data_IF_826010998373
#
_entry.id   IF_826010998373
#
_cell.length_a   1.000
_cell.length_b   1.000
_cell.length_c   1.000
_cell.angle_alpha   90.00
_cell.angle_beta   90.00
_cell.angle_gamma   90.00
#
_symmetry.space_group_name_H-M   'P 1'
#
loop_
_entity.id
_entity.type
_entity.pdbx_description
1 polymer ?
#
# COMPACT_ATOMS: atom_id res chain seq x y z
N UNK A 1 0.67 -3.27 -30.51
CA UNK A 1 1.18 -1.75 -29.87
C UNK A 1 0.25 -1.27 -28.81
N UNK A 2 0.68 -1.56 -27.54
CA UNK A 2 -0.60 -0.77 -26.68
C UNK A 2 -0.49 0.73 -27.27
N UNK A 3 -1.78 1.56 -26.90
CA UNK A 3 -1.43 2.89 -27.36
C UNK A 3 -1.31 3.96 -26.14
N UNK A 4 -0.51 3.98 -26.45
CA UNK A 4 0.05 5.07 -25.41
C UNK A 4 -1.22 5.88 -24.59
N UNK A 5 -1.77 6.11 -23.37
CA UNK A 5 -3.03 6.88 -23.05
C UNK A 5 -2.33 8.62 -23.02
N UNK A 6 -2.46 9.40 -23.32
CA UNK A 6 -2.48 10.59 -22.85
C UNK A 6 -2.99 10.76 -21.05
N UNK A 7 -2.64 11.18 -19.91
CA UNK A 7 -2.81 10.91 -19.11
C UNK A 7 -3.33 12.76 -18.53
N UNK A 8 -3.74 13.38 -19.43
CA UNK A 8 -3.88 14.64 -19.92
C UNK A 8 -5.74 15.22 -20.13
N UNK A 9 -5.85 13.88 -21.03
CA UNK A 9 -7.17 14.07 -21.13
C UNK A 9 -8.33 13.61 -20.46
N UNK A 10 -9.34 14.48 -19.90
CA UNK A 10 -10.33 14.20 -18.70
C UNK A 10 -10.78 12.85 -19.42
N UNK A 11 -11.28 12.64 -20.47
CA UNK A 11 -12.12 11.11 -20.53
C UNK A 11 -10.97 9.93 -20.14
N UNK A 12 -9.54 9.83 -20.57
CA UNK A 12 -8.66 9.27 -20.29
C UNK A 12 -8.54 9.05 -18.55
N UNK A 13 -8.63 10.08 -17.73
CA UNK A 13 -8.49 10.44 -16.32
C UNK A 13 -10.08 9.86 -15.69
N UNK A 14 -11.25 9.95 -16.49
CA UNK A 14 -12.53 9.26 -16.02
C UNK A 14 -12.48 7.96 -15.98
N UNK A 15 -12.39 7.06 -16.89
CA UNK A 15 -12.13 5.75 -17.06
C UNK A 15 -11.39 5.31 -16.40
N UNK A 16 -9.59 5.61 -16.10
CA UNK A 16 -9.04 5.33 -15.08
C UNK A 16 -9.61 5.00 -13.57
N UNK A 17 -10.15 6.47 -12.99
CA UNK A 17 -10.94 6.86 -12.20
C UNK A 17 -11.96 5.56 -11.91
N UNK A 18 -12.39 5.38 -12.78
CA UNK A 18 -13.78 4.66 -12.27
C UNK A 18 -12.78 3.26 -12.39
N UNK A 19 -12.18 2.67 -13.04
CA UNK A 19 -11.56 1.57 -13.21
C UNK A 19 -10.70 1.21 -11.79
N UNK A 20 -9.97 1.89 -11.34
CA UNK A 20 -9.62 2.27 -9.48
C UNK A 20 -10.29 2.25 -8.52
N UNK A 21 -11.21 2.91 -8.45
CA UNK A 21 -12.66 2.88 -7.79
C UNK A 21 -13.18 1.02 -7.76
N UNK A 22 -13.42 0.38 -9.34
CA UNK A 22 -14.08 -0.98 -9.03
C UNK A 22 -13.06 -2.16 -8.26
N UNK A 23 -11.50 -1.17 -8.88
CA UNK A 23 -10.38 -2.28 -8.19
C UNK A 23 -9.91 -2.02 -6.71
N UNK A 24 -10.73 -0.77 -6.38
CA UNK A 24 -10.51 -0.60 -4.62
C UNK A 24 -9.43 -0.22 -4.39
N UNK A 25 -8.18 0.24 -4.97
CA UNK A 25 -7.31 0.70 -4.53
C UNK A 25 -6.66 1.95 -4.81
N UNK A 26 -6.46 2.57 -3.90
CA UNK A 26 -6.04 3.89 -3.78
C UNK A 26 -4.63 4.10 -4.37
N UNK A 27 -4.05 2.76 -4.43
CA UNK A 27 -2.60 3.13 -5.37
C UNK A 27 -2.66 2.89 -6.43
N UNK A 28 -4.07 2.85 -7.04
CA UNK A 28 -4.22 2.43 -8.69
C UNK A 28 -4.76 3.87 -9.05
N UNK A 29 -5.14 4.88 -8.37
CA UNK A 29 -5.60 5.70 -8.79
C UNK A 29 -4.61 6.76 -9.91
N UNK A 30 -5.38 8.02 -10.34
CA UNK A 30 -4.53 9.02 -11.33
C UNK A 30 -3.82 9.65 -10.19
N UNK A 31 -4.37 10.10 -9.37
CA UNK A 31 -3.70 11.48 -7.83
C UNK A 31 -2.34 10.48 -7.80
N UNK A 32 -2.54 8.91 -7.38
CA UNK A 32 -1.00 8.51 -6.86
C UNK A 32 -0.44 8.61 -8.05
N UNK A 33 -0.33 7.44 -8.80
CA UNK A 33 0.34 6.89 -10.39
C UNK A 33 0.92 7.87 -11.00
N UNK A 34 0.39 9.23 -11.23
CA UNK A 34 0.87 10.38 -11.81
C UNK A 34 1.69 11.37 -10.80
N UNK A 35 1.04 11.37 -9.59
CA UNK A 35 2.36 12.17 -8.74
C UNK A 35 3.76 11.40 -8.54
N UNK A 36 3.51 10.25 -8.18
CA UNK A 36 4.32 9.22 -8.26
C UNK A 36 5.46 9.20 -9.08
N UNK A 37 4.79 9.29 -10.94
CA UNK A 37 5.47 9.81 -12.43
C UNK A 37 6.03 11.08 -11.80
N UNK A 38 5.88 12.45 -11.44
CA UNK A 38 6.44 13.39 -11.41
C UNK A 38 7.78 13.61 -10.37
N UNK A 39 7.70 12.69 -9.46
CA UNK A 39 8.27 12.82 -8.71
C UNK A 39 9.75 11.55 -8.84
N UNK A 40 9.36 10.55 -9.45
CA UNK A 40 10.15 9.31 -10.04
C UNK A 40 10.47 9.05 -11.23
N UNK A 41 9.95 9.80 -12.73
CA UNK A 41 9.48 9.68 -13.56
C UNK A 41 10.73 10.59 -14.56
N UNK A 42 11.59 11.25 -13.93
CA UNK A 42 12.71 11.57 -14.13
C UNK A 42 13.72 10.71 -15.08
N UNK A 43 14.12 10.64 -16.05
CA UNK A 43 14.84 9.84 -17.02
C UNK A 43 14.38 8.21 -17.65
N UNK A 44 13.18 7.96 -17.37
CA UNK A 44 12.15 7.25 -17.76
C UNK A 44 11.37 7.66 -18.97
N UNK A 45 10.92 6.18 -19.42
CA UNK A 45 9.58 6.23 -20.44
C UNK A 45 8.47 6.03 -19.80
N UNK A 46 7.18 6.67 -20.25
CA UNK A 46 6.13 6.45 -19.52
C UNK A 46 5.49 5.20 -20.75
N UNK A 47 4.71 3.97 -19.72
CA UNK A 47 4.32 2.58 -20.97
C UNK A 47 3.04 2.69 -20.19
N UNK A 48 2.26 3.91 -20.42
CA UNK A 48 0.49 3.74 -20.01
C UNK A 48 -0.32 3.57 -21.01
N UNK A 49 -1.06 2.34 -20.68
CA UNK A 49 -2.78 2.19 -21.52
C UNK A 49 -3.14 2.21 -20.54
N UNK A 50 -4.29 2.80 -20.97
CA UNK A 50 -5.85 3.18 -20.18
C UNK A 50 -7.15 2.95 -21.43
N UNK A 51 -7.72 2.17 -20.92
CA UNK A 51 -8.87 1.99 -22.12
C UNK A 51 -9.87 1.34 -21.44
N UNK A 52 -11.16 1.16 -21.70
CA UNK A 52 -12.42 1.33 -21.29
C UNK A 52 -12.70 -0.09 -20.20
N UNK A 53 -11.82 -1.17 -20.01
CA UNK A 53 -12.00 -2.09 -19.23
C UNK A 53 -10.70 -2.94 -18.49
N UNK A 54 -9.64 -1.72 -19.21
CA UNK A 54 -8.29 -2.32 -18.33
C UNK A 54 -7.17 -0.89 -18.58
N UNK A 55 -5.91 -1.07 -17.22
CA UNK A 55 -5.05 -0.31 -16.96
C UNK A 55 -3.98 -0.81 -16.64
N UNK A 56 -3.00 -0.55 -17.74
CA UNK A 56 -1.96 -1.06 -17.81
C UNK A 56 -0.66 -0.05 -17.44
N UNK A 57 -0.43 -0.22 -16.40
CA UNK A 57 0.29 1.24 -15.25
C UNK A 57 2.06 1.01 -15.67
N UNK A 58 2.73 0.78 -16.37
CA UNK A 58 3.69 -0.01 -16.85
C UNK A 58 4.83 1.61 -17.11
N UNK A 59 6.32 1.37 -16.97
CA UNK A 59 7.46 2.59 -17.64
C UNK A 59 8.83 1.55 -17.68
N UNK A 60 9.48 2.06 -18.42
CA UNK A 60 10.42 1.80 -19.09
C UNK A 60 11.86 2.17 -18.15
N UNK A 61 12.67 1.63 -17.21
CA UNK A 61 13.75 2.03 -16.81
C UNK A 61 14.87 1.25 -17.57
N UNK A 62 15.79 2.39 -18.51
CA UNK A 62 17.21 1.84 -19.33
C UNK A 62 17.94 1.46 -18.54
N UNK A 63 18.38 0.32 -18.03
CA UNK A 63 19.33 0.18 -17.40
C UNK A 63 20.40 -0.53 -18.12
N UNK A 64 21.56 0.01 -18.79
CA UNK A 64 22.12 -0.22 -20.18
C UNK A 64 22.50 -1.58 -19.49
N UNK A 65 22.97 -2.55 -20.68
CA UNK A 65 22.25 -2.42 -21.69
C UNK A 65 20.79 -3.23 -22.05
N UNK A 66 20.16 -3.32 -20.56
CA UNK A 66 18.68 -4.26 -20.43
C UNK A 66 17.52 -2.73 -20.38
N UNK A 67 16.85 -3.25 -21.34
CA UNK A 67 15.38 -2.36 -20.88
C UNK A 67 14.61 -3.51 -20.03
N UNK A 68 14.38 -2.77 -18.89
CA UNK A 68 13.40 -2.81 -17.77
C UNK A 68 12.26 -1.97 -17.48
N UNK A 69 11.32 -2.87 -17.95
CA UNK A 69 10.05 -2.61 -17.66
C UNK A 69 9.53 -2.73 -16.26
N UNK A 70 8.89 -1.58 -15.69
CA UNK A 70 8.21 -1.67 -14.47
C UNK A 70 6.96 -0.91 -13.77
N UNK A 71 6.27 -1.84 -13.20
CA UNK A 71 4.89 -1.13 -12.53
C UNK A 71 5.25 0.55 -11.70
N UNK A 72 4.26 1.27 -12.29
CA UNK A 72 4.12 2.12 -12.07
C UNK A 72 4.37 2.24 -10.23
N UNK A 73 4.10 3.43 -9.27
CA UNK A 73 4.02 3.39 -8.11
C UNK A 73 4.67 2.21 -7.19
N UNK A 74 6.11 1.85 -7.84
CA UNK A 74 6.74 0.94 -6.72
C UNK A 74 7.26 1.80 -6.11
N UNK A 75 8.19 1.16 -4.81
CA UNK A 75 8.65 1.93 -4.20
C UNK A 75 7.47 2.21 -2.49
N UNK A 76 7.15 3.08 -2.76
CA UNK A 76 6.01 3.62 -1.56
C UNK A 76 4.34 2.88 -1.93
N UNK A 77 4.31 3.00 -2.81
CA UNK A 77 3.09 1.89 -3.31
C UNK A 77 2.96 0.34 -2.89
N UNK A 78 1.70 0.21 -2.14
CA UNK A 78 0.95 -1.34 -1.82
C UNK A 78 0.14 -1.59 -3.24
N UNK A 79 -0.49 -3.08 -3.47
CA UNK A 79 -1.20 -3.05 -3.98
C UNK A 79 -1.17 -2.74 -6.05
N UNK A 80 -0.04 -2.79 -6.46
CA UNK A 80 0.56 -2.30 -7.90
C UNK A 80 0.46 -3.66 -8.99
N UNK A 81 0.37 -3.11 -10.02
CA UNK A 81 -0.25 -3.62 -11.52
C UNK A 81 -1.23 -3.60 -12.13
N UNK A 82 -1.67 -4.13 -13.36
CA UNK A 82 -2.62 -3.86 -14.29
C UNK A 82 -3.95 -4.19 -13.59
N UNK A 83 -4.93 -3.57 -13.85
CA UNK A 83 -6.20 -3.04 -13.11
C UNK A 83 -7.24 -3.12 -13.89
N UNK A 84 -8.76 -3.87 -13.79
CA UNK A 84 -9.86 -3.78 -14.15
C UNK A 84 -10.43 -5.14 -15.15
N UNK A 85 -11.16 -5.21 -15.35
CA UNK A 85 -11.77 -6.48 -16.09
C UNK A 85 -10.95 -7.28 -16.95
N UNK A 86 -10.65 -6.24 -17.73
CA UNK A 86 -9.53 -7.19 -18.94
C UNK A 86 -8.53 -7.56 -18.20
N UNK A 87 -7.30 -6.81 -17.25
CA UNK A 87 -6.24 -6.52 -16.87
C UNK A 87 -5.60 -7.97 -17.27
N UNK A 88 -5.36 -9.01 -17.26
CA UNK A 88 -5.39 -9.97 -17.10
C UNK A 88 -5.19 -10.38 -18.56
N UNK A 89 -5.69 -10.44 -19.48
CA UNK A 89 -5.69 -10.90 -20.81
C UNK A 89 -4.40 -9.54 -21.70
N UNK A 90 -5.12 -8.51 -21.38
CA UNK A 90 -4.11 -7.13 -21.85
C UNK A 90 -2.73 -7.54 -21.28
N UNK A 91 -2.22 -7.78 -20.16
CA UNK A 91 -1.34 -7.86 -19.49
C UNK A 91 -0.74 -9.04 -20.25
N UNK A 92 -1.11 -10.40 -20.80
CA UNK A 92 -0.71 -11.59 -21.55
C UNK A 92 0.19 -10.60 -22.80
N UNK A 93 -1.34 -10.13 -23.81
CA UNK A 93 -1.00 -10.01 -24.79
C UNK A 93 0.16 -8.78 -24.84
N UNK A 94 0.33 -8.22 -23.77
CA UNK A 94 1.55 -7.06 -23.71
C UNK A 94 2.99 -7.86 -23.46
N UNK A 95 3.00 -8.78 -22.90
CA UNK A 95 4.00 -10.00 -22.43
C UNK A 95 4.40 -10.44 -23.48
N UNK A 96 3.42 -10.69 -24.82
CA UNK A 96 3.98 -11.87 -26.25
C UNK A 96 4.06 -10.18 -27.25
N UNK A 97 3.41 -8.82 -27.04
CA UNK A 97 3.92 -8.30 -28.15
C UNK A 97 5.35 -7.07 -28.14
N UNK A 98 5.17 -6.68 -26.73
CA UNK A 98 6.49 -5.96 -25.98
C UNK A 98 7.50 -6.46 -26.38
N UNK A 99 8.46 -5.41 -26.85
CA UNK A 99 9.74 -5.78 -26.47
C UNK A 99 10.79 -5.57 -25.14
N UNK A 100 10.93 -6.39 -24.34
CA UNK A 100 12.14 -5.66 -23.43
C UNK A 100 12.87 -6.78 -22.86
N UNK A 101 13.90 -6.81 -22.28
CA UNK A 101 14.67 -7.24 -21.33
C UNK A 101 14.01 -8.13 -20.26
N UNK A 102 13.39 -7.31 -19.28
CA UNK A 102 12.92 -7.78 -18.30
C UNK A 102 11.63 -6.82 -17.96
N UNK A 103 10.39 -7.81 -17.37
CA UNK A 103 9.40 -7.02 -16.75
C UNK A 103 9.08 -7.66 -15.38
N UNK A 104 9.04 -6.34 -14.53
CA UNK A 104 8.97 -6.77 -12.83
C UNK A 104 7.42 -6.50 -12.51
N UNK A 105 7.04 -7.09 -12.45
CA UNK A 105 5.61 -7.12 -11.50
C UNK A 105 5.55 -6.82 -10.11
N UNK A 106 5.58 -5.98 -9.04
CA UNK A 106 5.86 -6.30 -7.86
C UNK A 106 4.65 -5.92 -7.37
N UNK A 107 4.41 -6.61 -6.29
CA UNK A 107 3.05 -6.88 -5.55
C UNK A 107 1.92 -6.77 -6.31
N UNK A 108 1.32 -7.23 -6.91
CA UNK A 108 -0.05 -8.10 -7.46
C UNK A 108 -0.58 -7.98 -7.10
N UNK A 109 -1.85 -7.51 -6.77
CA UNK A 109 -2.75 -8.17 -5.62
C UNK A 109 -3.26 -9.48 -5.50
N UNK A 110 -3.51 -10.08 -4.62
CA UNK A 110 -4.51 -11.51 -4.51
C UNK A 110 -6.02 -10.88 -4.96
N UNK A 111 -6.60 -12.21 -5.00
CA UNK A 111 -6.52 -13.59 -4.17
C UNK A 111 -6.30 -14.79 -5.48
N UNK A 112 -6.61 -13.88 -6.56
CA UNK A 112 -5.92 -15.37 -7.64
C UNK A 112 -5.02 -14.80 -8.55
N UNK A 113 -4.40 -15.64 -8.71
CA UNK A 113 -2.84 -15.77 -8.87
C UNK A 113 -2.31 -15.27 -10.29
N UNK A 114 -1.22 -14.34 -10.41
CA UNK A 114 -0.93 -13.69 -11.70
C UNK A 114 -0.06 -14.62 -12.86
N UNK A 115 0.36 -15.22 -12.13
CA UNK A 115 1.48 -16.55 -12.81
C UNK A 115 0.88 -16.93 -14.44
N UNK A 116 -0.55 -16.98 -14.90
CA UNK A 116 -1.19 -17.78 -15.77
C UNK A 116 -1.08 -16.66 -16.51
N UNK A 117 -0.94 -15.28 -16.38
CA UNK A 117 -1.08 -13.96 -17.20
C UNK A 117 0.23 -13.85 -17.64
N UNK A 118 1.47 -14.08 -17.07
CA UNK A 118 2.70 -13.95 -17.41
C UNK A 118 3.78 -15.02 -18.01
N UNK A 119 3.19 -15.08 -19.15
CA UNK A 119 3.70 -16.28 -20.12
C UNK A 119 5.59 -15.99 -19.59
N UNK A 120 6.10 -16.92 -19.43
CA UNK A 120 7.65 -17.12 -18.47
C UNK A 120 7.45 -16.80 -18.05
N UNK A 121 6.90 -16.40 -17.15
CA UNK A 121 7.04 -15.81 -15.33
C UNK A 121 7.36 -16.73 -14.53
N UNK A 122 8.15 -16.25 -13.48
CA UNK A 122 8.76 -16.45 -12.04
C UNK A 122 7.84 -16.02 -10.99
N UNK A 123 7.50 -16.89 -10.20
CA UNK A 123 7.20 -15.83 -8.85
C UNK A 123 8.51 -15.84 -8.13
N UNK A 124 9.14 -14.79 -7.40
CA UNK A 124 9.83 -14.09 -6.99
C UNK A 124 9.63 -13.80 -5.06
N UNK A 125 8.39 -13.37 -4.58
CA UNK A 125 8.16 -13.56 -3.58
C UNK A 125 6.72 -13.51 -3.20
N UNK A 126 5.83 -13.95 -2.08
CA UNK A 126 4.82 -13.86 -1.80
C UNK A 126 4.99 -12.69 -0.49
N UNK A 127 4.16 -11.74 -0.61
CA UNK A 127 4.21 -11.23 0.55
C UNK A 127 2.62 -11.06 1.64
N UNK A 128 2.32 -11.00 2.92
CA UNK A 128 0.95 -11.06 3.52
C UNK A 128 0.02 -9.36 2.92
N UNK A 129 -0.58 -9.15 2.45
CA UNK A 129 -1.96 -8.63 2.45
C UNK A 129 -2.97 -8.28 3.58
N UNK A 130 -3.17 -8.62 5.02
CA UNK A 130 -4.28 -9.32 5.59
C UNK A 130 -5.12 -7.75 5.13
N UNK A 131 -6.43 -8.74 5.75
CA UNK A 131 -7.83 -7.83 5.32
C UNK A 131 -9.08 -7.71 6.20
N UNK A 132 -9.97 -7.21 7.37
CA UNK A 132 -10.77 -7.14 8.12
C UNK A 132 -11.72 -6.79 7.42
N UNK A 133 -12.71 -7.73 7.06
CA UNK A 133 -13.71 -7.64 6.67
C UNK A 133 -14.74 -7.47 7.74
N UNK A 134 -15.72 -6.43 7.93
CA UNK A 134 -16.49 -6.17 8.84
C UNK A 134 -18.08 -6.74 8.26
N UNK A 135 -18.03 -7.45 7.25
CA UNK A 135 -19.15 -8.05 7.15
C UNK A 135 -20.29 -7.68 7.44
N UNK A 136 -20.92 -6.28 7.87
CA UNK A 136 -21.81 -5.59 8.29
C UNK A 136 -21.94 -5.95 9.92
N UNK A 137 -21.08 -5.89 10.43
CA UNK A 137 -20.91 -6.94 12.15
C UNK A 137 -20.93 -4.84 12.97
N UNK A 138 -21.34 -4.68 14.23
CA UNK A 138 -21.14 -4.14 15.14
C UNK A 138 -19.56 -3.93 15.63
N UNK A 139 -19.00 -3.49 16.62
CA UNK A 139 -17.97 -3.34 17.15
C UNK A 139 -17.88 -4.88 17.61
N UNK A 140 -18.94 -4.91 18.58
CA UNK A 140 -19.56 -5.72 19.96
C UNK A 140 -19.02 -7.03 19.31
N UNK A 141 -19.90 -6.94 18.24
CA UNK A 141 -20.13 -8.64 17.21
C UNK A 141 -18.69 -8.78 17.10
N UNK A 142 -17.72 -7.93 15.96
CA UNK A 142 -16.62 -7.99 15.42
C UNK A 142 -15.33 -8.97 16.93
N UNK A 143 -15.54 -7.84 18.11
CA UNK A 143 -14.69 -8.39 19.24
C UNK A 143 -15.29 -9.52 19.66
N UNK A 144 -16.40 -10.33 20.27
CA UNK A 144 -17.26 -11.32 20.40
C UNK A 144 -16.44 -12.39 19.64
N UNK A 145 -16.28 -12.36 18.02
CA UNK A 145 -15.73 -13.15 17.32
C UNK A 145 -14.41 -13.50 17.61
N UNK A 146 -13.67 -12.60 18.51
CA UNK A 146 -12.08 -12.31 18.91
C UNK A 146 -12.16 -13.42 20.13
N UNK A 147 -10.45 -14.09 20.42
CA UNK A 147 -10.58 -14.99 21.49
C UNK A 147 -10.54 -13.94 22.57
N UNK A 148 -10.36 -14.49 23.86
CA UNK A 148 -10.96 -14.05 25.13
C UNK A 148 -10.15 -13.05 25.39
N UNK A 149 -8.92 -13.38 25.63
CA UNK A 149 -7.55 -12.83 25.84
C UNK A 149 -7.36 -11.49 25.19
N UNK A 150 -7.80 -11.88 23.62
CA UNK A 150 -7.56 -10.57 23.10
C UNK A 150 -8.67 -9.35 23.48
N UNK A 151 -9.93 -9.94 23.69
CA UNK A 151 -10.97 -8.58 24.15
C UNK A 151 -10.56 -7.86 24.99
N UNK A 152 -9.71 -9.03 26.41
CA UNK A 152 -9.60 -8.09 27.30
C UNK A 152 -8.26 -7.23 27.32
N UNK A 153 -7.63 -7.28 26.06
CA UNK A 153 -6.19 -7.39 26.18
C UNK A 153 -6.76 -5.64 25.44
N UNK A 154 -7.73 -5.90 24.63
CA UNK A 154 -8.16 -4.53 23.89
C UNK A 154 -8.57 -3.11 24.93
N UNK A 155 -9.85 -3.57 25.80
CA UNK A 155 -10.43 -2.51 26.66
C UNK A 155 -9.58 -2.47 27.81
N UNK A 156 -8.24 -3.75 28.06
CA UNK A 156 -7.49 -3.48 29.38
C UNK A 156 -6.49 -1.87 29.36
N UNK A 157 -5.55 -2.48 27.81
CA UNK A 157 -4.83 -1.24 27.59
C UNK A 157 -5.43 0.30 27.09
N UNK A 158 -6.30 -0.02 26.46
CA UNK A 158 -7.67 1.78 26.54
C UNK A 158 -7.77 2.37 27.50
N UNK A 159 -8.53 1.22 28.99
CA UNK A 159 -8.64 1.77 30.28
C UNK A 159 -7.33 2.22 30.98
N UNK A 160 -6.57 1.36 30.48
CA UNK A 160 -4.97 1.54 31.28
C UNK A 160 -3.93 2.82 31.02
N UNK A 161 -4.08 3.18 29.58
CA UNK A 161 -3.93 4.55 28.97
C UNK A 161 -4.83 5.81 29.95
N UNK A 162 -6.05 5.89 29.25
CA UNK A 162 -7.06 6.60 30.00
C UNK A 162 -6.82 6.76 31.44
N UNK A 163 -6.27 6.22 32.36
CA UNK A 163 -6.13 6.00 33.68
C UNK A 163 -4.55 6.82 34.35
N UNK A 164 -3.73 7.09 32.81
CA UNK A 164 -2.64 7.24 33.16
C UNK A 164 -2.35 9.04 32.80
N UNK A 165 -3.21 9.31 31.76
CA UNK A 165 -3.44 10.40 30.65
C UNK A 165 -4.72 10.80 29.98
N UNK A 166 -4.34 12.36 30.02
CA UNK A 166 -6.10 12.94 29.37
C UNK A 166 -5.74 12.22 27.87
N UNK A 167 -6.45 11.74 27.36
CA UNK A 167 -6.22 10.92 26.55
C UNK A 167 -7.17 11.76 24.78
N UNK A 168 -6.87 12.08 24.17
CA UNK A 168 -7.49 12.48 22.82
C UNK A 168 -7.10 11.70 21.66
N UNK A 169 -8.23 11.54 20.67
CA UNK A 169 -7.98 11.24 19.13
C UNK A 169 -8.13 12.02 18.30
N UNK A 170 -7.25 13.02 17.49
CA UNK A 170 -7.55 13.66 16.20
C UNK A 170 -7.71 13.05 14.91
N UNK A 171 -8.65 13.14 14.37
CA UNK A 171 -8.68 12.96 13.16
C UNK A 171 -8.22 13.78 11.96
N UNK A 172 -7.71 14.38 11.43
CA UNK A 172 -7.38 15.51 10.09
C UNK A 172 -7.45 14.58 8.46
N UNK A 173 -8.19 15.31 8.02
CA UNK A 173 -8.41 14.96 6.68
C UNK A 173 -8.63 15.63 5.69
N UNK A 174 -7.72 17.12 6.30
CA UNK A 174 -7.13 18.28 5.10
C UNK A 174 -5.47 17.54 5.47
N UNK A 175 -4.92 18.31 4.19
CA UNK A 175 -3.27 18.42 4.25
C UNK A 175 -2.62 19.58 5.45
N UNK A 176 -2.91 19.14 6.30
CA UNK A 176 -2.00 20.35 7.54
C UNK A 176 -0.84 19.92 7.45
N UNK A 177 0.17 20.64 7.32
CA UNK A 177 1.50 20.33 7.22
C UNK A 177 1.93 20.04 8.18
N UNK A 178 1.44 20.58 10.04
CA UNK A 178 1.96 20.82 11.39
C UNK A 178 1.55 18.96 11.90
N UNK A 179 0.26 18.62 11.26
CA UNK A 179 0.10 17.23 11.23
C UNK A 179 1.02 16.25 10.71
N UNK A 180 1.50 16.37 9.21
CA UNK A 180 2.05 15.78 8.29
C UNK A 180 3.47 15.81 8.95
N UNK A 181 4.38 16.95 9.45
CA UNK A 181 5.49 17.15 10.54
C UNK A 181 5.28 16.32 11.66
N UNK A 182 4.27 15.58 12.15
CA UNK A 182 4.17 15.52 13.73
C UNK A 182 3.92 13.74 13.24
N UNK A 183 3.39 13.35 12.14
CA UNK A 183 3.55 11.88 11.45
C UNK A 183 4.65 11.48 11.53
N UNK A 184 5.59 12.44 10.40
CA UNK A 184 6.94 12.04 9.75
C UNK A 184 8.49 12.22 11.06
N UNK A 185 7.59 12.72 11.89
CA UNK A 185 8.60 12.93 12.96
C UNK A 185 8.61 11.50 14.24
N UNK A 186 7.34 11.37 14.02
CA UNK A 186 6.66 9.83 14.59
C UNK A 186 7.06 8.51 14.24
N UNK A 187 7.19 8.75 12.85
CA UNK A 187 7.91 7.54 12.14
C UNK A 187 9.11 7.36 12.00
N UNK A 188 9.76 8.51 11.86
CA UNK A 188 11.24 8.50 12.16
C UNK A 188 12.06 8.09 13.39
N UNK A 189 10.99 8.14 14.70
CA UNK A 189 11.78 7.79 15.86
C UNK A 189 10.97 6.28 15.98
N UNK A 190 10.31 5.88 14.91
CA UNK A 190 9.69 4.31 15.62
C UNK A 190 11.08 3.60 14.48
N UNK A 191 11.27 4.16 13.91
CA UNK A 191 12.45 3.29 12.93
C UNK A 191 13.58 3.19 12.81
N UNK A 192 14.01 4.51 13.65
CA UNK A 192 15.45 4.94 13.95
C UNK A 192 16.76 4.48 12.73
N UNK A 193 15.84 5.23 12.05
CA UNK A 193 16.58 5.32 10.44
C UNK A 193 15.95 5.66 9.23
N UNK A 194 16.57 5.75 8.21
CA UNK A 194 15.45 5.85 6.84
C UNK A 194 14.74 5.07 6.36
N UNK A 195 13.57 5.08 5.90
CA UNK A 195 12.42 4.32 5.34
C UNK A 195 12.37 4.52 3.91
N UNK A 196 11.60 4.06 3.59
CA UNK A 196 10.91 4.06 1.88
C UNK A 196 10.13 5.72 2.65
N UNK A 197 9.38 5.84 2.77
CA UNK A 197 8.41 6.99 3.96
C UNK A 197 9.31 8.08 4.18
N UNK A 198 10.20 8.32 4.53
CA UNK A 198 10.81 9.22 5.03
C UNK A 198 11.75 9.75 3.61
N UNK A 199 12.60 8.87 3.14
CA UNK A 199 13.03 8.89 1.68
C UNK A 199 12.50 9.71 0.52
N UNK A 200 10.68 9.38 0.58
CA UNK A 200 9.79 10.32 -0.22
C UNK A 200 8.88 11.04 -0.01
N UNK A 201 9.44 11.47 1.69
CA UNK A 201 8.53 12.42 2.10
C UNK A 201 7.89 13.75 0.99
N UNK A 202 8.75 14.37 0.28
CA UNK A 202 8.09 15.00 -0.90
C UNK A 202 7.05 14.28 -1.79
N UNK A 203 7.10 13.47 -2.05
CA UNK A 203 5.86 12.80 -2.68
C UNK A 203 4.81 12.45 -1.80
N UNK A 204 4.98 12.07 -0.49
CA UNK A 204 4.19 11.35 0.64
C UNK A 204 3.07 13.09 0.57
N UNK A 205 3.52 14.13 0.76
CA UNK A 205 3.57 15.08 1.38
C UNK A 205 2.04 15.67 -0.16
N UNK A 206 2.35 15.72 -1.16
CA UNK A 206 1.84 15.84 -2.33
C UNK A 206 0.82 14.85 -2.74
N UNK A 207 0.85 13.77 -2.29
CA UNK A 207 -0.28 12.88 -2.42
C UNK A 207 -1.29 13.10 -1.22
N UNK A 208 -0.95 13.58 0.00
CA UNK A 208 -1.95 14.16 1.41
C UNK A 208 -2.71 14.84 0.60
N UNK A 209 -2.18 15.84 0.15
CA UNK A 209 -2.56 17.07 -0.39
C UNK A 209 -3.62 16.06 -1.30
N UNK A 210 -3.10 15.68 -2.27
CA UNK A 210 -4.45 15.46 -3.30
C UNK A 210 -5.57 14.68 -2.79
N UNK A 211 -5.07 13.51 -1.75
CA UNK A 211 -5.66 12.73 -1.15
C UNK A 211 -7.16 13.54 -0.48
N UNK A 212 -6.52 14.95 0.55
CA UNK A 212 -7.08 15.27 0.84
C UNK A 212 -8.37 16.26 -0.12
N UNK A 213 -7.53 17.16 -0.80
CA UNK A 213 -8.67 16.72 -1.93
C UNK A 213 -9.91 16.11 -2.60
N UNK A 214 -9.91 14.80 -2.40
CA UNK A 214 -10.68 13.92 -2.49
C UNK A 214 -11.55 13.01 -1.72
N UNK A 215 -11.64 13.47 -0.32
CA UNK A 215 -11.86 13.14 0.96
C UNK A 215 -11.46 11.90 1.18
N UNK A 216 -10.36 11.10 0.91
CA UNK A 216 -9.70 10.19 0.96
C UNK A 216 -8.56 10.08 2.33
N UNK A 217 -8.18 11.30 2.75
CA UNK A 217 -7.27 11.41 3.53
C UNK A 217 -7.37 11.20 5.07
N UNK A 218 -6.53 9.87 5.97
CA UNK A 218 -6.77 9.61 7.20
C UNK A 218 -5.87 9.69 7.89
N UNK A 219 -5.53 10.72 8.39
CA UNK A 219 -4.38 10.89 9.56
C UNK A 219 -5.21 11.19 10.88
N UNK A 220 -4.83 10.08 11.48
CA UNK A 220 -5.14 10.10 13.23
C UNK A 220 -3.72 10.28 13.87
N UNK A 221 -4.22 11.22 15.09
CA UNK A 221 -3.02 11.06 16.01
C UNK A 221 -3.29 11.22 17.33
N UNK A 222 -3.16 9.94 17.66
CA UNK A 222 -3.30 9.98 19.69
C UNK A 222 -2.13 10.78 20.40
N UNK A 223 -3.04 11.53 21.09
CA UNK A 223 -2.30 12.33 22.48
C UNK A 223 -2.61 11.63 23.60
N UNK A 224 -1.66 12.17 24.41
CA UNK A 224 -1.52 12.04 25.99
C UNK A 224 -1.16 13.27 26.54
N UNK A 225 -1.73 13.72 27.25
CA UNK A 225 -1.71 15.40 28.12
C UNK A 225 -1.33 15.86 26.75
N UNK A 226 -2.19 16.34 25.69
CA UNK A 226 -1.87 17.41 24.77
C UNK A 226 -0.68 17.00 23.78
N UNK A 227 0.22 15.73 24.01
CA UNK A 227 1.84 15.56 23.17
C UNK A 227 1.14 14.42 22.38
N UNK A 228 1.39 14.83 21.30
CA UNK A 228 1.63 13.37 20.00
C UNK A 228 2.31 12.60 20.56
N UNK A 229 1.82 11.05 20.69
CA UNK A 229 2.33 10.05 21.24
C UNK A 229 2.53 8.74 19.73
N UNK A 230 1.23 8.52 18.92
CA UNK A 230 1.51 7.60 18.16
C UNK A 230 0.56 8.12 16.82
N UNK A 231 1.18 8.31 15.34
CA UNK A 231 0.27 8.78 14.47
C UNK A 231 -0.06 7.44 13.95
N UNK A 232 -1.46 7.02 12.90
CA UNK A 232 -1.52 6.40 11.98
C UNK A 232 -1.93 7.39 10.54
N UNK A 233 -1.45 7.06 9.36
CA UNK A 233 -1.68 7.51 8.30
C UNK A 233 -1.90 6.07 7.47
N UNK A 234 -3.13 6.70 6.75
CA UNK A 234 -3.95 6.07 5.93
C UNK A 234 -5.11 6.53 5.01
N UNK A 235 -6.04 5.85 4.22
CA UNK A 235 -7.00 6.25 3.21
C UNK A 235 -7.92 5.83 3.38
N UNK A 236 -9.06 6.53 3.22
CA UNK A 236 -10.53 5.83 3.04
C UNK A 236 -10.87 5.83 1.29
N UNK A 237 -10.53 4.49 0.63
CA UNK A 237 -11.16 4.68 -0.96
C UNK A 237 -11.93 3.39 -1.21
N UNK A 238 -13.41 3.56 -1.74
CA UNK A 238 -13.84 2.73 -2.65
C UNK A 238 -14.20 1.89 -1.59
N UNK A 239 -14.90 2.48 -0.25
CA UNK A 239 -15.37 2.09 0.91
C UNK A 239 -14.83 1.01 1.96
N UNK A 240 -13.25 1.43 1.70
CA UNK A 240 -12.04 0.38 2.49
C UNK A 240 -11.56 1.86 3.41
N UNK A 241 -11.36 1.24 4.68
CA UNK A 241 -10.32 1.88 5.38
C UNK A 241 -8.61 0.82 5.48
N UNK A 242 -7.58 1.90 4.67
CA UNK A 242 -6.53 1.34 4.10
C UNK A 242 -5.59 1.78 5.21
N UNK A 243 -4.94 0.91 5.71
CA UNK A 243 -3.49 0.97 7.13
C UNK A 243 -2.11 1.49 6.20
N UNK A 244 -2.24 2.37 6.33
CA UNK A 244 -0.71 2.72 5.01
C UNK A 244 0.66 2.90 6.24
N UNK A 245 0.57 3.42 6.92
CA UNK A 245 2.02 4.00 7.42
C UNK A 245 1.25 4.59 9.53
N UNK A 246 2.30 4.19 10.06
CA UNK A 246 1.74 4.67 11.69
C UNK A 246 3.11 4.78 11.73
N UNK A 247 3.01 5.79 12.89
CA UNK A 247 4.43 6.63 13.98
C UNK A 247 4.24 6.25 15.62
N UNK A 248 5.23 6.40 15.98
CA UNK A 248 5.08 6.11 17.39
C UNK A 248 6.21 6.94 18.07
N UNK A 249 6.08 7.42 19.61
CA UNK A 249 7.14 8.03 20.31
C UNK A 249 7.33 6.86 20.96
N UNK A 250 8.99 6.25 20.86
CA UNK A 250 9.29 4.70 21.75
C UNK A 250 9.49 5.08 23.21
N UNK A 251 9.48 5.94 23.88
CA UNK A 251 8.95 6.43 25.20
C UNK A 251 7.76 5.94 25.97
N UNK A 252 6.70 5.99 24.74
CA UNK A 252 5.33 5.56 25.43
C UNK A 252 5.28 3.99 24.89
N UNK A 253 5.98 3.16 24.67
CA UNK A 253 6.13 2.06 24.08
C UNK A 253 5.50 0.68 25.10
N UNK A 254 5.63 1.08 27.07
CA UNK A 254 5.10 0.36 27.88
C UNK A 254 3.68 0.82 27.87
N UNK A 255 3.02 1.54 27.20
CA UNK A 255 1.97 2.24 27.39
C UNK A 255 0.66 1.78 25.99
N UNK A 256 1.83 1.02 24.75
CA UNK A 256 1.10 0.81 23.79
C UNK A 256 0.35 1.43 23.01
N UNK A 257 0.51 2.31 22.81
CA UNK A 257 0.26 3.96 21.77
C UNK A 257 -0.36 3.25 20.53
N UNK A 258 0.60 2.98 19.62
CA UNK A 258 0.21 2.56 18.27
C UNK A 258 -0.88 0.98 18.45
N UNK A 259 -0.84 0.16 19.63
CA UNK A 259 -2.14 -0.79 19.34
C UNK A 259 -3.79 -0.01 19.83
N UNK A 260 -3.38 1.04 20.71
CA UNK A 260 -4.36 1.73 21.32
C UNK A 260 -4.99 2.39 19.98
N UNK A 261 -3.95 3.12 19.25
CA UNK A 261 -4.49 3.82 18.28
C UNK A 261 -5.00 2.80 17.12
N UNK A 262 -4.35 1.84 16.69
CA UNK A 262 -4.74 1.40 15.83
C UNK A 262 -6.06 0.56 16.07
N UNK A 263 -6.57 -0.02 16.96
CA UNK A 263 -7.49 -0.65 17.63
C UNK A 263 -8.85 -0.10 17.33
N UNK A 264 -8.66 1.78 17.94
CA UNK A 264 -9.25 2.79 17.67
C UNK A 264 -9.39 3.10 16.31
N UNK A 265 -8.66 3.33 15.36
CA UNK A 265 -9.12 3.44 14.06
C UNK A 265 -9.34 2.69 13.49
N UNK A 266 -9.71 1.59 13.41
CA UNK A 266 -10.41 -0.29 13.19
C UNK A 266 -12.08 0.32 13.32
N UNK A 267 -12.12 0.42 15.29
CA UNK A 267 -13.16 0.52 15.00
C UNK A 267 -13.90 2.11 15.13
N UNK A 268 -13.46 2.78 14.83
CA UNK A 268 -13.53 4.09 13.99
C UNK A 268 -14.51 3.97 12.50
N UNK A 269 -13.48 3.35 11.36
CA UNK A 269 -13.45 2.84 10.63
C UNK A 269 -14.96 1.90 10.41
N UNK A 270 -15.28 0.96 10.75
CA UNK A 270 -16.21 0.90 11.02
C UNK A 270 -17.69 1.20 11.53
N UNK A 271 -17.37 1.65 12.79
CA UNK A 271 -18.84 3.11 12.82
C UNK A 271 -18.75 3.97 11.88
N UNK A 272 -18.16 4.18 11.21
CA UNK A 272 -18.00 5.33 10.46
C UNK A 272 -18.37 4.50 8.25
N UNK A 273 -19.00 2.94 8.77
CA UNK A 273 -19.60 2.33 7.90
C UNK A 273 -18.96 2.11 6.43
N UNK A 274 -17.05 1.87 7.00
CA UNK A 274 -16.44 0.91 6.19
C UNK A 274 -16.82 -0.53 6.16
N UNK A 275 -16.85 -1.11 4.84
CA UNK A 275 -16.86 -2.39 4.68
C UNK A 275 -15.64 -3.11 5.16
N UNK A 276 -14.57 -3.00 4.93
CA UNK A 276 -13.28 -3.35 4.91
C UNK A 276 -11.90 -2.67 5.28
N UNK A 277 -11.25 -3.31 6.59
CA UNK A 277 -10.06 -2.38 6.99
C UNK A 277 -8.88 -3.70 6.42
N UNK A 278 -7.97 -2.84 5.63
CA UNK A 278 -7.12 -3.02 4.74
C UNK A 278 -5.04 -2.84 5.38
N UNK A 279 -5.26 -4.08 5.90
CA UNK A 279 -3.37 -3.86 6.94
C UNK A 279 -2.87 -3.94 5.60
N UNK A 280 -2.87 -3.63 4.10
CA UNK A 280 -1.88 -3.49 3.36
C UNK A 280 -0.59 -4.33 3.73
N UNK A 281 0.17 -4.06 2.90
CA UNK A 281 2.00 -5.26 2.81
C UNK A 281 2.28 -4.96 4.29
N UNK A 282 2.51 -6.48 4.37
CA UNK A 282 3.20 -6.84 5.95
C UNK A 282 2.94 -8.01 6.38
N UNK A 283 3.70 -8.90 6.96
CA UNK A 283 3.31 -10.26 7.58
C UNK A 283 3.51 -10.26 9.13
N UNK A 284 3.15 -8.92 9.61
CA UNK A 284 3.06 -8.18 10.85
C UNK A 284 2.05 -8.93 11.83
N UNK A 285 2.75 -10.12 13.03
CA UNK A 285 1.17 -10.80 13.57
C UNK A 285 0.34 -9.96 14.22
N UNK A 286 0.35 -8.99 14.79
CA UNK A 286 -0.93 -8.39 14.86
C UNK A 286 -2.01 -7.60 14.26
N UNK A 287 -1.22 -7.92 13.04
CA UNK A 287 -2.41 -7.80 11.62
C UNK A 287 -3.29 -8.77 11.90
N UNK A 288 -2.94 -10.50 11.93
CA UNK A 288 -3.96 -10.97 11.58
C UNK A 288 -4.51 -11.40 13.03
N UNK A 289 -4.16 -10.68 14.25
CA UNK A 289 -5.49 -10.61 14.99
C UNK A 289 -6.55 -10.01 14.99
N UNK A 290 -6.22 -9.82 13.15
CA UNK A 290 -7.41 -8.69 13.25
C UNK A 290 -8.30 -9.67 12.21
N UNK A 291 -7.13 -9.83 11.22
CA UNK A 291 -7.63 -10.44 9.87
C UNK A 291 -8.59 -11.11 9.85
N UNK A 292 -9.47 -11.23 8.90
CA UNK A 292 -10.22 -12.36 8.19
C UNK A 292 -10.24 -13.25 7.21
N UNK A 293 -9.11 -12.37 5.91
CA UNK A 293 -8.29 -12.98 4.99
C UNK A 293 -7.09 -12.61 4.53
N UNK A 294 -6.41 -13.11 4.08
CA UNK A 294 -5.01 -12.39 3.13
C UNK A 294 -5.17 -12.69 2.22
N UNK A 295 -5.46 -12.24 0.82
CA UNK A 295 -5.26 -12.29 -0.29
C UNK A 295 -3.65 -12.25 -1.40
N UNK A 296 -2.79 -11.89 -0.05
CA UNK A 296 -1.49 -11.78 -0.45
C UNK A 296 -1.08 -10.62 -1.72
N UNK A 297 0.61 -10.67 -2.22
CA UNK A 297 0.66 -9.66 -3.03
C UNK A 297 1.95 -10.24 -3.77
N UNK A 298 1.91 -10.95 -4.75
CA UNK A 298 2.90 -11.56 -5.71
C UNK A 298 4.09 -10.50 -6.34
N UNK A 299 4.86 -11.09 -6.59
CA UNK A 299 5.91 -10.21 -6.95
C UNK A 299 6.62 -11.42 -8.41
N UNK A 300 6.69 -11.42 -9.26
CA UNK A 300 6.59 -12.06 -10.58
C UNK A 300 7.61 -11.06 -11.50
N UNK A 301 8.23 -12.16 -12.66
CA UNK A 301 9.60 -11.18 -13.14
C UNK A 301 9.17 -12.59 -14.11
N UNK A 302 9.50 -11.75 -15.22
CA UNK A 302 9.56 -12.42 -17.17
C UNK A 302 10.95 -11.92 -17.75
N UNK A 303 11.45 -12.78 -18.00
CA UNK A 303 13.17 -12.33 -18.27
C UNK A 303 12.97 -12.98 -20.12
N UNK A 304 13.13 -11.89 -21.14
CA UNK A 304 13.73 -12.13 -22.28
C UNK A 304 15.25 -12.55 -22.37
N UNK A 305 15.59 -12.71 -23.25
CA UNK A 305 17.33 -13.38 -24.11
C UNK A 305 17.77 -13.61 -22.77
N UNK A 306 19.27 -14.15 -23.40
CA UNK A 306 20.43 -15.18 -22.31
C UNK A 306 20.76 -13.96 -21.45
N UNK A 307 21.01 -12.60 -21.21
CA UNK A 307 21.09 -11.37 -20.09
C UNK A 307 20.66 -11.19 -19.38
N UNK A 308 19.33 -11.00 -19.58
CA UNK A 308 18.36 -11.38 -18.55
C UNK A 308 18.11 -12.53 -17.67
N UNK A 309 18.28 -13.59 -18.75
CA UNK A 309 18.22 -14.73 -17.42
C UNK A 309 19.40 -14.90 -16.52
N UNK A 310 20.65 -14.42 -16.64
CA UNK A 310 21.90 -14.48 -16.17
C UNK A 310 21.72 -13.08 -14.78
N UNK A 311 21.14 -11.89 -14.86
CA UNK A 311 20.39 -10.90 -14.60
C UNK A 311 19.79 -11.45 -13.26
N UNK A 312 18.63 -12.41 -13.34
CA UNK A 312 17.84 -12.93 -12.93
C UNK A 312 18.62 -14.16 -12.09
N UNK A 313 19.00 -14.90 -12.50
CA UNK A 313 19.94 -15.87 -11.87
C UNK A 313 20.55 -14.94 -10.45
N UNK A 314 21.40 -14.16 -10.71
CA UNK A 314 22.24 -13.29 -10.15
C UNK A 314 21.46 -12.72 -8.81
N UNK A 315 20.47 -12.15 -9.07
CA UNK A 315 19.28 -11.36 -8.15
C UNK A 315 18.87 -12.68 -7.19
N UNK A 316 18.72 -13.77 -7.85
CA UNK A 316 17.98 -14.75 -6.67
C UNK A 316 19.03 -15.61 -6.13
N UNK A 317 20.52 -15.34 -6.47
CA UNK A 317 21.28 -16.14 -5.46
C UNK A 317 22.32 -15.01 -4.14
N UNK A 318 21.84 -13.40 -4.84
CA UNK A 318 22.05 -12.49 -3.78
C UNK A 318 20.84 -12.37 -3.27
N UNK A 319 19.84 -12.92 -3.10
CA UNK A 319 18.79 -12.77 -1.89
C UNK A 319 18.75 -14.22 -1.31
N UNK A 320 19.13 -15.42 -1.88
CA UNK A 320 19.62 -16.41 -1.55
C UNK A 320 20.40 -16.07 -0.04
N UNK A 321 21.73 -15.87 -0.48
CA UNK A 321 22.57 -15.17 0.13
C UNK A 321 22.45 -14.56 1.78
N UNK A 322 21.52 -13.15 1.36
CA UNK A 322 20.87 -12.38 2.45
C UNK A 322 19.76 -12.98 3.32
N UNK A 323 18.95 -13.72 2.85
CA UNK A 323 18.37 -14.45 3.39
C UNK A 323 19.45 -15.83 4.60
N UNK A 324 20.19 -16.13 3.87
CA UNK A 324 21.03 -17.27 4.71
C UNK A 324 21.62 -16.52 5.91
N UNK A 325 22.04 -14.81 6.03
CA UNK A 325 23.26 -14.35 6.83
C UNK A 325 21.89 -13.58 7.88
N UNK A 326 20.63 -13.90 7.42
CA UNK A 326 20.08 -13.09 8.70
C UNK A 326 19.39 -14.03 9.23
N UNK A 327 19.20 -15.32 9.09
CA UNK A 327 19.14 -16.44 10.40
C UNK A 327 20.46 -16.34 11.01
#
# INVERSE_FOLDING_TARGET
>A
MATLADPSLPAVRDDWSRLAEEHGSVFATPEWLLTWWRHFGADRELLLSVEDDAVLPFYVWRQRPLRVVRVLGHGPGDELGPFGPASRDRLRHFVEAERFDLLVCQQLPGPEPWLPSLPGGKLLSRNGSPVLDFAGQTWKELLAGKSRNFREQVGRRARALEKQFDVSYRLVTDADEGALDTFFRLHGLRHRGPTTVTQTEAFQREFAARAAERGWLRLWLLELDGRPAAAWLGYRFAGAECYYQAGRDPSYDKQSVSFVLLTHTIREALEDGAHQYRFLRGDEPYKYRFATSDPGLETILVAHGAAARVALAGARAGRAAKKALSR
#
